data_IF_208675718182
#
_entry.id   IF_208675718182
#
_cell.length_a   1.000
_cell.length_b   1.000
_cell.length_c   1.000
_cell.angle_alpha   90.00
_cell.angle_beta   90.00
_cell.angle_gamma   90.00
#
_symmetry.space_group_name_H-M   'P 1'
#
loop_
_entity.id
_entity.type
_entity.pdbx_description
1 polymer ?
#
# COMPACT_ATOMS: atom_id res chain seq x y z
N UNK A 1 28.03 -3.23 -39.91
CA UNK A 1 27.39 -3.69 -40.05
C UNK A 1 26.23 -2.74 -39.72
N UNK A 2 25.35 -2.91 -41.00
CA UNK A 2 23.71 -2.24 -40.83
C UNK A 2 22.30 -2.50 -40.07
N UNK A 3 22.63 -2.07 -39.27
CA UNK A 3 21.18 -2.52 -38.09
C UNK A 3 20.06 -2.20 -39.00
N UNK A 4 19.46 -3.32 -39.50
CA UNK A 4 18.08 -3.15 -40.34
C UNK A 4 17.03 -2.94 -39.46
N UNK A 5 16.54 -1.55 -39.71
CA UNK A 5 15.43 -1.06 -39.07
C UNK A 5 13.95 -1.56 -39.70
N UNK A 6 13.68 -2.70 -38.96
CA UNK A 6 12.55 -3.48 -39.43
C UNK A 6 11.28 -2.52 -39.32
N UNK A 7 10.88 -2.12 -40.62
CA UNK A 7 9.27 -1.61 -40.33
C UNK A 7 8.60 -2.43 -39.93
N UNK A 8 7.86 -2.08 -38.61
CA UNK A 8 7.30 -3.49 -38.70
C UNK A 8 5.34 -3.04 -38.94
N UNK A 9 4.63 -3.78 -39.73
CA UNK A 9 4.00 -3.91 -40.31
C UNK A 9 2.51 -3.13 -39.08
N UNK A 10 2.30 -2.24 -39.30
CA UNK A 10 1.25 -1.64 -38.21
C UNK A 10 -0.42 -1.83 -38.54
N UNK A 11 -0.43 -2.63 -40.01
CA UNK A 11 -1.76 -3.26 -40.77
C UNK A 11 -1.24 -4.89 -40.55
N UNK A 12 -0.31 -5.49 -39.41
CA UNK A 12 -0.65 -6.60 -39.30
C UNK A 12 -1.94 -7.27 -38.71
N UNK A 13 -2.71 -8.77 -39.01
CA UNK A 13 -3.77 -8.74 -38.51
C UNK A 13 -3.41 -9.24 -36.83
N UNK A 14 -4.09 -8.69 -35.71
CA UNK A 14 -4.39 -8.67 -34.06
C UNK A 14 -3.90 -10.51 -34.19
N UNK A 15 -3.37 -11.12 -33.47
CA UNK A 15 -3.44 -12.71 -33.36
C UNK A 15 -4.27 -13.15 -32.14
N UNK A 16 -4.67 -12.34 -31.09
CA UNK A 16 -5.19 -12.64 -29.93
C UNK A 16 -6.59 -12.90 -29.86
N UNK A 17 -7.36 -13.50 -28.86
CA UNK A 17 -8.74 -13.47 -28.82
C UNK A 17 -9.42 -12.74 -27.76
N UNK A 18 -8.68 -12.40 -26.88
CA UNK A 18 -9.26 -11.38 -25.24
C UNK A 18 -9.27 -10.25 -25.54
N UNK A 19 -10.01 -9.41 -25.06
CA UNK A 19 -9.80 -7.93 -25.14
C UNK A 19 -9.65 -7.41 -23.73
N UNK A 20 -8.74 -6.71 -23.73
CA UNK A 20 -7.85 -5.66 -22.67
C UNK A 20 -8.54 -4.62 -22.48
N UNK A 21 -8.63 -4.25 -20.68
CA UNK A 21 -8.96 -2.56 -20.43
C UNK A 21 -7.75 -2.15 -20.47
N UNK A 22 -7.98 -1.01 -20.90
CA UNK A 22 -6.66 -0.11 -20.66
C UNK A 22 -7.12 1.32 -20.71
N UNK A 23 -5.93 2.29 -19.67
CA UNK A 23 -6.18 3.47 -19.66
C UNK A 23 -5.39 4.44 -20.20
N UNK A 24 -6.08 5.19 -21.08
CA UNK A 24 -5.15 5.92 -21.84
C UNK A 24 -5.04 7.88 -21.41
N UNK A 25 -3.95 8.36 -21.21
CA UNK A 25 -4.15 10.05 -20.91
C UNK A 25 -2.83 10.23 -22.56
N UNK A 26 -3.48 11.35 -23.00
CA UNK A 26 -2.62 12.22 -23.77
C UNK A 26 -1.43 13.47 -23.13
N UNK A 27 -0.50 13.54 -23.48
CA UNK A 27 0.46 13.92 -22.40
C UNK A 27 -0.24 15.88 -22.93
N UNK A 28 -0.24 16.78 -21.48
CA UNK A 28 -0.68 18.33 -21.96
C UNK A 28 -1.98 17.71 -21.42
N UNK A 29 -2.94 16.74 -21.46
CA UNK A 29 -3.94 16.46 -20.41
C UNK A 29 -4.15 15.33 -19.68
N UNK A 30 -5.00 15.88 -18.43
CA UNK A 30 -5.12 15.26 -17.41
C UNK A 30 -5.77 14.29 -17.27
N UNK A 31 -7.12 13.98 -18.41
CA UNK A 31 -7.73 13.29 -19.10
C UNK A 31 -7.80 12.08 -18.95
N UNK A 32 -8.04 11.07 -18.13
CA UNK A 32 -8.09 9.41 -18.38
C UNK A 32 -9.45 8.99 -19.45
N UNK A 33 -8.75 8.21 -19.90
CA UNK A 33 -9.77 7.83 -21.22
C UNK A 33 -10.06 6.29 -20.27
N UNK A 34 -10.95 5.78 -20.24
CA UNK A 34 -10.92 3.96 -20.40
C UNK A 34 -11.31 3.12 -21.65
N UNK A 35 -10.61 2.73 -22.46
CA UNK A 35 -10.85 1.58 -22.99
C UNK A 35 -10.95 0.09 -23.27
N UNK A 36 -11.89 -0.46 -23.98
CA UNK A 36 -11.82 -1.71 -23.90
C UNK A 36 -11.57 -2.19 -25.28
N UNK A 37 -10.37 -2.50 -25.38
CA UNK A 37 -9.78 -3.03 -26.80
C UNK A 37 -10.04 -4.76 -26.86
N UNK A 38 -10.74 -4.88 -27.90
CA UNK A 38 -11.21 -6.23 -28.48
C UNK A 38 -10.65 -6.73 -30.03
N UNK A 39 -9.71 -7.07 -30.10
CA UNK A 39 -9.03 -7.83 -31.39
C UNK A 39 -10.04 -8.15 -32.23
N UNK A 40 -11.28 -8.50 -31.80
CA UNK A 40 -12.27 -9.12 -32.80
C UNK A 40 -12.98 -7.74 -33.55
N UNK A 41 -13.39 -6.63 -33.06
CA UNK A 41 -13.55 -5.07 -33.38
C UNK A 41 -12.70 -4.79 -33.74
N UNK A 42 -11.19 -4.60 -33.57
CA UNK A 42 -10.07 -3.65 -34.27
C UNK A 42 -9.19 -4.73 -34.91
N UNK A 43 -8.99 -4.67 -35.91
CA UNK A 43 -8.68 -6.10 -36.95
C UNK A 43 -6.75 -6.14 -37.02
N UNK A 44 -6.32 -4.53 -36.62
CA UNK A 44 -5.02 -4.01 -37.04
C UNK A 44 -4.52 -3.14 -35.51
N UNK A 45 -3.76 -2.70 -35.37
CA UNK A 45 -2.45 -2.00 -34.22
C UNK A 45 -3.02 -0.67 -34.93
N UNK A 46 -3.11 -0.38 -36.08
CA UNK A 46 -3.66 0.97 -36.23
C UNK A 46 -5.03 1.36 -36.09
N UNK A 47 -5.76 0.62 -36.32
CA UNK A 47 -7.30 0.33 -35.92
C UNK A 47 -7.60 0.83 -34.63
N UNK A 48 -6.77 0.48 -33.68
CA UNK A 48 -6.52 0.40 -31.88
C UNK A 48 -6.44 2.40 -32.33
N UNK A 49 -5.41 2.35 -32.08
CA UNK A 49 -4.74 4.08 -32.41
C UNK A 49 -5.55 5.06 -33.19
N UNK A 50 -6.06 4.81 -34.24
CA UNK A 50 -7.01 5.56 -34.65
C UNK A 50 -8.22 5.55 -33.69
N UNK A 51 -9.25 4.26 -33.30
CA UNK A 51 -10.14 4.48 -32.54
C UNK A 51 -9.57 5.35 -31.14
N UNK A 52 -8.56 5.37 -30.29
CA UNK A 52 -8.28 5.37 -29.29
C UNK A 52 -8.07 7.55 -29.44
N UNK A 53 -8.07 7.38 -30.94
CA UNK A 53 -7.76 9.39 -31.30
C UNK A 53 -9.13 9.79 -31.47
N UNK A 54 -10.03 9.16 -32.06
CA UNK A 54 -11.02 9.17 -32.56
C UNK A 54 -11.87 9.90 -30.83
N UNK A 55 -11.76 9.01 -29.72
CA UNK A 55 -12.39 8.98 -28.72
C UNK A 55 -11.74 10.33 -27.99
N UNK A 56 -10.59 10.32 -27.67
CA UNK A 56 -9.81 11.33 -27.09
C UNK A 56 -9.50 12.81 -27.76
N UNK A 57 -9.37 12.78 -29.06
CA UNK A 57 -9.32 14.02 -29.89
C UNK A 57 -8.27 14.77 -29.53
N UNK A 58 -7.03 14.41 -29.49
CA UNK A 58 -6.22 15.58 -29.14
C UNK A 58 -5.96 16.48 -29.84
N UNK A 59 -5.92 17.78 -29.40
CA UNK A 59 -4.82 18.65 -30.29
C UNK A 59 -3.84 18.82 -31.04
N UNK A 60 -3.18 17.75 -30.43
CA UNK A 60 -1.75 17.45 -31.52
C UNK A 60 -2.21 16.44 -33.01
N UNK A 61 -3.43 16.01 -33.13
CA UNK A 61 -3.98 15.09 -34.37
C UNK A 61 -4.13 13.94 -33.63
N UNK A 62 -3.14 12.63 -35.02
CA UNK A 62 -3.71 11.63 -34.68
C UNK A 62 -2.80 10.69 -33.52
N UNK A 63 -3.08 9.96 -32.42
CA UNK A 63 -2.31 9.44 -31.56
C UNK A 63 -1.41 8.14 -32.45
N UNK A 64 -0.48 8.02 -32.63
CA UNK A 64 0.64 7.05 -33.74
C UNK A 64 1.37 6.49 -32.67
N UNK A 65 1.68 6.79 -31.24
CA UNK A 65 2.44 5.41 -30.42
C UNK A 65 1.99 5.82 -29.35
N UNK A 66 1.74 4.73 -28.30
CA UNK A 66 1.56 4.50 -26.91
C UNK A 66 2.84 4.62 -26.05
N UNK A 67 3.38 5.33 -25.11
CA UNK A 67 3.97 4.67 -23.98
C UNK A 67 3.40 4.10 -22.75
N UNK A 68 3.79 3.16 -22.36
CA UNK A 68 3.29 2.41 -21.06
C UNK A 68 3.94 3.16 -19.76
N UNK A 69 2.85 3.52 -19.15
CA UNK A 69 3.25 4.42 -17.71
C UNK A 69 4.03 3.54 -16.48
N UNK A 70 4.20 2.47 -16.56
CA UNK A 70 4.24 1.47 -15.82
C UNK A 70 6.52 1.25 -16.13
N UNK A 71 6.68 0.92 -17.81
CA UNK A 71 8.01 0.64 -18.30
C UNK A 71 8.66 1.67 -18.63
N UNK A 72 7.88 2.89 -19.07
CA UNK A 72 8.27 3.98 -19.97
C UNK A 72 8.59 3.57 -21.39
N UNK A 73 8.15 2.59 -22.01
CA UNK A 73 8.38 1.92 -23.04
C UNK A 73 7.20 2.41 -23.94
N UNK A 74 7.66 2.19 -25.71
CA UNK A 74 6.52 2.32 -26.39
C UNK A 74 6.02 0.75 -26.59
N UNK A 75 4.99 1.04 -27.36
CA UNK A 75 3.60 -0.48 -27.25
C UNK A 75 3.81 -0.25 -28.50
N UNK A 76 4.37 -1.39 -29.34
CA UNK A 76 4.33 -1.45 -30.57
C UNK A 76 3.44 -2.45 -31.23
N UNK A 77 2.59 -3.10 -30.39
CA UNK A 77 1.22 -4.04 -30.83
C UNK A 77 0.70 -4.75 -30.11
N UNK A 78 -0.74 -4.86 -29.88
CA UNK A 78 -1.50 -5.32 -28.99
C UNK A 78 -0.99 -6.33 -28.42
N UNK A 79 -0.45 -7.43 -28.41
CA UNK A 79 0.48 -7.88 -27.53
C UNK A 79 1.27 -7.54 -26.27
N UNK A 80 2.02 -6.39 -26.94
CA UNK A 80 2.54 -5.39 -25.39
C UNK A 80 2.06 -4.89 -24.49
N UNK A 81 0.02 -4.54 -25.01
CA UNK A 81 -0.59 -4.07 -23.64
C UNK A 81 -0.94 -5.12 -22.88
N UNK A 82 -0.68 -4.95 -21.63
CA UNK A 82 -0.97 -5.49 -20.52
C UNK A 82 -2.53 -4.73 -19.79
N UNK A 83 -3.43 -5.73 -19.23
CA UNK A 83 -4.76 -5.97 -18.75
C UNK A 83 -4.71 -4.88 -17.59
N UNK A 84 -5.78 -3.81 -17.92
CA UNK A 84 -6.13 -2.73 -16.63
C UNK A 84 -5.11 -2.17 -16.42
N UNK A 85 -3.90 -1.88 -17.68
CA UNK A 85 -2.89 -1.23 -17.36
C UNK A 85 -2.87 0.48 -18.21
N UNK A 86 -1.94 1.15 -17.74
CA UNK A 86 -1.68 2.63 -18.37
C UNK A 86 -0.79 2.68 -18.99
N UNK A 87 -1.05 3.94 -20.00
CA UNK A 87 -0.32 4.36 -21.24
C UNK A 87 -1.10 5.83 -21.37
N UNK A 88 0.12 6.15 -22.11
CA UNK A 88 0.01 7.77 -22.36
C UNK A 88 0.20 7.76 -24.61
N UNK A 89 -0.79 8.35 -24.74
CA UNK A 89 -0.80 8.63 -26.56
C UNK A 89 -0.12 9.55 -26.78
N UNK A 90 0.60 9.66 -27.54
CA UNK A 90 1.71 10.76 -28.53
C UNK A 90 1.69 10.76 -29.94
N UNK A 91 1.77 11.32 -30.29
CA UNK A 91 1.98 12.06 -32.12
C UNK A 91 3.22 11.90 -32.47
N UNK A 92 3.39 12.43 -33.65
CA UNK A 92 4.73 11.80 -34.34
C UNK A 92 5.73 12.41 -33.48
N UNK A 93 5.84 13.60 -33.19
CA UNK A 93 7.17 14.75 -32.89
C UNK A 93 6.94 15.22 -31.67
N UNK A 94 6.51 14.44 -30.80
CA UNK A 94 6.60 14.57 -28.86
C UNK A 94 7.44 13.86 -28.68
N UNK A 95 7.74 14.94 -27.68
CA UNK A 95 9.09 14.62 -26.81
C UNK A 95 9.07 13.44 -25.51
N UNK A 96 9.66 12.34 -25.38
CA UNK A 96 9.66 11.37 -24.56
C UNK A 96 9.63 11.80 -22.94
N UNK A 97 10.16 12.59 -22.35
CA UNK A 97 10.07 12.44 -21.51
C UNK A 97 9.11 13.09 -20.47
N UNK A 98 8.63 12.10 -20.01
CA UNK A 98 7.36 11.72 -19.31
C UNK A 98 7.99 11.58 -17.41
N UNK A 99 6.69 12.63 -16.61
CA UNK A 99 6.66 12.33 -15.08
C UNK A 99 5.51 11.38 -15.01
N UNK A 100 5.54 9.88 -14.33
CA UNK A 100 4.26 9.20 -14.65
C UNK A 100 3.21 9.71 -12.96
N UNK A 101 3.82 10.68 -12.20
CA UNK A 101 3.19 11.03 -11.58
C UNK A 101 2.09 12.42 -12.02
N UNK A 102 1.95 12.53 -12.92
CA UNK A 102 1.26 13.54 -13.68
C UNK A 102 0.16 12.53 -14.21
N UNK A 103 -0.10 11.82 -14.61
CA UNK A 103 -1.52 10.73 -15.20
C UNK A 103 -1.39 9.80 -13.74
N UNK A 104 -2.18 10.17 -13.21
CA UNK A 104 -3.46 9.59 -11.82
C UNK A 104 -4.80 9.75 -12.67
N UNK A 105 -5.66 8.47 -11.96
CA UNK A 105 -7.07 8.73 -12.10
C UNK A 105 -7.29 9.64 -10.90
N UNK A 106 -8.86 9.98 -10.94
CA UNK A 106 -9.20 10.63 -9.84
C UNK A 106 -9.74 9.64 -8.32
N UNK A 107 -9.86 8.38 -8.96
CA UNK A 107 -9.45 7.11 -7.67
C UNK A 107 -8.13 7.15 -6.65
N UNK A 108 -6.95 7.54 -8.01
CA UNK A 108 -5.66 7.00 -6.99
C UNK A 108 -5.69 8.31 -6.76
N UNK A 109 -5.56 9.94 -6.69
CA UNK A 109 -5.97 10.99 -6.18
C UNK A 109 -7.03 11.27 -5.29
N UNK A 110 -8.29 10.70 -5.04
CA UNK A 110 -8.78 10.37 -3.62
C UNK A 110 -8.16 9.25 -2.91
N UNK A 111 -7.44 8.57 -3.32
CA UNK A 111 -6.73 6.95 -2.22
C UNK A 111 -5.43 8.18 -1.58
N UNK A 112 -4.60 8.82 -2.52
CA UNK A 112 -3.39 9.90 -1.77
C UNK A 112 -4.41 10.87 -1.20
N UNK A 113 -5.19 11.95 -1.31
CA UNK A 113 -6.17 12.59 -0.14
C UNK A 113 -6.35 12.04 0.93
N UNK A 114 -7.04 10.36 1.12
CA UNK A 114 -7.33 9.41 2.15
C UNK A 114 -6.16 9.16 2.81
N UNK A 115 -4.96 8.99 2.19
CA UNK A 115 -3.81 8.72 3.15
C UNK A 115 -3.37 9.85 3.53
N UNK A 116 -3.66 11.35 3.23
CA UNK A 116 -3.29 12.22 3.62
C UNK A 116 -3.96 13.35 4.84
N UNK A 117 -5.39 12.89 4.63
CA UNK A 117 -6.49 13.38 5.59
C UNK A 117 -6.30 12.25 6.58
N UNK A 118 -5.90 12.72 7.97
CA UNK A 118 -6.11 12.22 8.76
C UNK A 118 -5.03 11.27 10.32
N UNK A 119 -3.72 11.87 9.68
CA UNK A 119 -2.77 11.11 10.21
C UNK A 119 -3.46 11.45 12.01
N UNK A 120 -4.04 10.27 12.53
CA UNK A 120 -3.76 10.65 13.85
C UNK A 120 -2.74 10.62 14.98
N UNK A 121 -2.35 11.33 15.63
CA UNK A 121 -1.31 11.23 16.63
C UNK A 121 -1.12 9.86 17.50
N UNK A 122 -0.74 9.02 16.93
CA UNK A 122 -0.20 7.89 17.87
C UNK A 122 0.60 7.74 18.97
N UNK A 123 1.17 8.76 19.47
CA UNK A 123 2.40 8.48 20.23
C UNK A 123 3.62 8.89 19.86
N UNK A 124 4.46 8.22 20.79
CA UNK A 124 6.12 8.35 19.90
C UNK A 124 6.39 7.07 18.92
N UNK A 125 6.90 6.97 17.81
CA UNK A 125 7.47 5.84 17.35
C UNK A 125 8.39 5.08 17.85
N UNK A 126 7.75 4.17 18.58
CA UNK A 126 8.26 3.06 19.01
C UNK A 126 9.57 2.35 18.24
N UNK A 127 10.01 2.80 17.19
CA UNK A 127 10.90 1.75 16.37
C UNK A 127 12.48 2.42 16.00
N UNK A 128 12.98 2.10 16.85
CA UNK A 128 14.41 2.23 16.94
C UNK A 128 15.19 2.44 15.46
N UNK A 129 14.58 1.27 14.29
CA UNK A 129 15.06 1.67 13.21
C UNK A 129 14.25 2.21 12.30
N UNK A 130 14.18 3.21 12.11
CA UNK A 130 13.81 4.59 11.68
C UNK A 130 13.68 3.99 9.84
N UNK A 131 14.95 3.27 9.56
CA UNK A 131 15.74 3.26 8.34
C UNK A 131 14.72 1.54 7.84
N UNK A 132 14.45 0.64 8.71
CA UNK A 132 13.68 -0.73 8.19
C UNK A 132 12.30 -0.14 7.66
N UNK A 133 11.46 0.57 8.52
CA UNK A 133 10.17 0.86 8.26
C UNK A 133 10.34 2.14 7.36
N UNK A 134 11.01 3.42 7.28
CA UNK A 134 10.94 3.90 5.94
C UNK A 134 10.97 2.95 4.29
N UNK A 135 12.23 1.84 4.65
CA UNK A 135 12.33 0.72 3.43
C UNK A 135 11.12 0.27 3.27
N UNK A 136 10.44 -0.76 4.01
CA UNK A 136 8.87 -0.95 3.77
C UNK A 136 8.13 -0.19 3.29
N UNK A 137 7.49 1.25 3.99
CA UNK A 137 7.26 2.20 3.13
C UNK A 137 7.38 2.45 1.65
N UNK A 138 8.59 2.71 1.65
CA UNK A 138 9.17 2.56 0.10
C UNK A 138 8.49 1.39 -1.00
N UNK A 139 8.40 0.03 -0.10
CA UNK A 139 7.41 -0.80 -0.96
C UNK A 139 5.96 -0.52 -0.87
N UNK A 140 5.20 0.27 -0.33
CA UNK A 140 4.17 0.17 0.31
C UNK A 140 3.72 -0.67 1.55
N UNK A 141 4.67 -1.05 1.81
CA UNK A 141 4.29 -2.00 3.49
C UNK A 141 4.18 -1.11 4.72
N UNK A 142 3.28 -1.73 5.38
CA UNK A 142 2.91 -0.80 6.78
C UNK A 142 2.98 -1.49 7.90
N UNK A 143 3.71 -1.45 8.51
CA UNK A 143 3.95 -1.88 9.89
C UNK A 143 3.71 -1.29 10.93
N UNK A 144 2.78 -1.66 12.15
CA UNK A 144 2.23 -1.28 12.53
C UNK A 144 2.45 -2.12 14.15
N UNK A 145 2.36 -1.84 15.47
CA UNK A 145 1.83 -2.86 16.75
C UNK A 145 0.96 -2.41 17.32
N UNK A 146 0.06 -3.81 18.23
CA UNK A 146 -1.46 -4.06 18.53
C UNK A 146 -1.27 -4.49 19.53
N UNK A 147 -1.84 -4.10 20.90
CA UNK A 147 -1.96 -4.62 22.19
C UNK A 147 -3.09 -4.38 22.57
N UNK A 148 -3.38 -5.48 23.15
CA UNK A 148 -5.14 -5.73 23.63
C UNK A 148 -5.11 -5.00 24.45
N UNK A 149 -6.49 -3.97 24.42
CA UNK A 149 -7.07 -3.07 26.22
C UNK A 149 -6.53 -3.51 27.32
N UNK A 150 -5.98 -2.61 28.08
CA UNK A 150 -5.29 -2.57 29.32
C UNK A 150 -3.76 -3.28 29.78
N UNK A 151 -3.99 -3.92 31.10
CA UNK A 151 -2.63 -4.83 31.07
C UNK A 151 -2.69 -5.85 30.98
N UNK A 152 -2.42 -6.75 29.82
CA UNK A 152 -2.82 -8.18 29.88
C UNK A 152 -1.81 -8.97 29.94
N UNK A 153 -1.29 -10.23 29.87
CA UNK A 153 0.02 -11.20 29.64
C UNK A 153 0.48 -11.49 28.29
N UNK A 154 -0.18 -10.45 27.09
CA UNK A 154 0.16 -10.87 26.22
C UNK A 154 1.01 -9.22 25.67
N UNK A 155 2.54 -9.46 24.87
CA UNK A 155 3.26 -8.26 24.12
C UNK A 155 2.80 -7.81 23.21
N UNK A 156 2.44 -7.08 23.12
CA UNK A 156 2.11 -5.93 21.92
C UNK A 156 2.67 -6.85 20.62
N UNK A 157 1.63 -7.12 19.53
CA UNK A 157 1.87 -7.88 18.36
C UNK A 157 2.34 -7.00 17.05
N UNK A 158 3.06 -7.36 16.17
CA UNK A 158 3.69 -6.47 15.02
C UNK A 158 2.97 -7.13 13.88
N UNK A 159 2.40 -6.44 13.38
CA UNK A 159 1.56 -6.44 12.56
C UNK A 159 2.03 -5.69 11.12
N UNK A 160 1.67 -6.35 9.82
CA UNK A 160 1.99 -6.32 8.73
C UNK A 160 1.02 -6.16 7.78
N UNK A 161 1.11 -4.56 7.39
CA UNK A 161 -0.15 -4.36 6.30
C UNK A 161 0.67 -4.50 5.12
N UNK A 162 0.07 -4.69 3.18
CA UNK A 162 0.17 -4.67 2.42
C UNK A 162 -0.58 -3.45 1.99
N UNK A 163 -0.68 -2.93 0.21
CA UNK A 163 -1.81 -1.52 0.41
C UNK A 163 -3.08 -2.18 0.20
N UNK A 164 -3.23 -3.52 -0.52
CA UNK A 164 -4.74 -4.24 -0.58
C UNK A 164 -5.19 -4.29 0.69
N UNK A 165 -4.52 -4.55 2.09
CA UNK A 165 -5.58 -4.99 3.08
C UNK A 165 -6.24 -3.60 3.49
N UNK A 166 -5.41 -2.67 3.47
CA UNK A 166 -5.88 -1.36 3.72
C UNK A 166 -7.71 -1.00 2.29
N UNK A 167 -8.07 -1.76 1.67
CA UNK A 167 -9.00 -1.49 0.90
C UNK A 167 -10.13 -1.89 1.84
N UNK A 168 -10.42 -3.29 2.96
CA UNK A 168 -11.22 -3.61 3.37
C UNK A 168 -10.80 -3.54 5.37
N UNK A 169 -11.53 -2.68 5.92
CA UNK A 169 -11.40 -2.30 6.85
C UNK A 169 -11.81 -3.77 7.65
N UNK A 170 -12.62 -4.64 7.47
CA UNK A 170 -12.78 -5.95 7.99
C UNK A 170 -12.16 -7.17 8.08
N UNK A 171 -11.55 -7.34 6.91
CA UNK A 171 -10.16 -8.21 6.79
C UNK A 171 -9.37 -7.57 7.92
N UNK A 172 -9.06 -6.41 7.73
CA UNK A 172 -8.11 -5.90 9.20
C UNK A 172 -8.46 -6.28 10.57
N UNK A 173 -9.34 -5.59 10.72
CA UNK A 173 -9.95 -6.35 12.06
C UNK A 173 -10.34 -7.89 12.55
N UNK A 174 -10.60 -8.70 11.57
CA UNK A 174 -10.86 -10.18 11.61
C UNK A 174 -9.20 -10.55 11.98
N UNK A 175 -8.34 -9.98 11.13
CA UNK A 175 -6.68 -10.37 11.20
C UNK A 175 -6.07 -10.27 12.92
N UNK A 176 -6.94 -8.80 12.93
CA UNK A 176 -6.37 -8.46 14.18
C UNK A 176 -6.91 -8.84 15.58
N UNK A 177 -8.08 -9.13 15.24
CA UNK A 177 -8.78 -10.24 16.51
C UNK A 177 -8.43 -11.70 16.47
N UNK A 178 -8.17 -12.24 15.52
CA UNK A 178 -7.04 -13.59 15.56
C UNK A 178 -6.08 -13.80 16.12
N UNK A 179 -4.88 -12.43 16.42
CA UNK A 179 -3.89 -12.34 16.30
C UNK A 179 -3.88 -11.78 17.89
N UNK A 180 -4.21 -11.11 18.14
CA UNK A 180 -4.62 -10.74 19.71
C UNK A 180 -5.13 -11.84 20.85
N UNK A 181 -6.16 -12.95 19.76
CA UNK A 181 -7.29 -13.76 20.31
C UNK A 181 -7.98 -13.76 21.24
N UNK A 182 -8.85 -12.50 20.28
CA UNK A 182 -10.30 -11.71 20.79
C UNK A 182 -11.43 -12.56 20.53
N UNK A 183 -12.07 -13.65 21.16
CA UNK A 183 -13.22 -13.96 20.90
C UNK A 183 -14.27 -13.72 20.28
N UNK A 184 -14.76 -12.23 21.49
CA UNK A 184 -16.27 -11.37 21.85
C UNK A 184 -16.07 -10.45 20.18
N UNK A 185 -14.71 -10.20 19.50
CA UNK A 185 -14.76 -9.76 18.48
C UNK A 185 -13.68 -8.12 18.68
N UNK A 186 -13.48 -7.06 18.14
CA UNK A 186 -13.37 -5.69 18.12
C UNK A 186 -14.18 -5.26 18.36
N UNK A 187 -14.27 -3.80 19.14
CA UNK A 187 -15.41 -2.54 19.03
C UNK A 187 -14.63 -2.18 18.88
N UNK A 188 -13.53 -1.13 18.75
CA UNK A 188 -12.95 -0.17 18.54
C UNK A 188 -11.15 -0.75 18.29
N UNK A 189 -10.58 0.17 17.01
CA UNK A 189 -9.23 0.36 17.93
C UNK A 189 -8.23 2.10 17.90
N UNK A 190 -8.00 1.88 19.37
CA UNK A 190 -7.33 3.47 19.37
C UNK A 190 -6.20 3.52 19.29
N UNK A 191 -5.67 4.75 19.20
CA UNK A 191 -4.17 5.22 19.50
C UNK A 191 -4.06 4.56 21.18
N UNK A 192 -2.43 5.13 21.29
CA UNK A 192 -2.31 4.91 23.10
C UNK A 192 -3.15 6.05 23.91
N UNK A 193 -3.66 7.14 23.24
CA UNK A 193 -4.47 7.94 24.03
C UNK A 193 -5.56 7.92 24.02
N UNK A 194 -6.32 6.70 23.36
CA UNK A 194 -7.97 6.76 23.35
C UNK A 194 -8.34 7.08 21.85
N UNK A 195 -7.92 7.60 21.17
CA UNK A 195 -8.42 8.22 19.99
C UNK A 195 -8.82 7.33 19.11
N UNK A 196 -10.18 6.65 18.85
CA UNK A 196 -10.40 5.75 17.83
C UNK A 196 -10.32 6.29 16.79
N UNK A 197 -9.62 4.84 15.96
CA UNK A 197 -9.27 5.05 14.56
C UNK A 197 -10.50 4.28 13.94
N UNK A 198 -10.92 4.66 12.56
CA UNK A 198 -12.06 4.73 11.69
C UNK A 198 -11.81 4.04 10.53
N UNK A 199 -10.56 3.99 10.15
CA UNK A 199 -9.89 3.74 8.79
C UNK A 199 -8.57 3.29 8.64
N UNK A 200 -8.09 2.24 7.91
CA UNK A 200 -6.86 1.82 7.96
C UNK A 200 -6.24 2.63 7.29
N UNK A 201 -6.24 4.03 6.54
CA UNK A 201 -5.55 5.08 6.19
C UNK A 201 -4.88 5.42 7.25
N UNK A 202 -5.68 5.68 8.74
CA UNK A 202 -5.39 6.60 10.23
C UNK A 202 -4.01 5.45 10.60
N UNK A 203 -3.74 4.29 10.60
CA UNK A 203 -2.53 3.81 10.71
C UNK A 203 -1.77 4.51 10.30
N UNK A 204 -0.42 4.63 11.21
CA UNK A 204 1.01 5.52 10.73
C UNK A 204 2.02 4.12 11.44
N UNK A 205 3.13 4.25 10.27
CA UNK A 205 3.85 2.93 10.22
C UNK A 205 4.57 3.57 11.56
N UNK A 206 5.51 2.24 12.43
CA UNK A 206 5.94 1.90 13.57
C UNK A 206 5.06 2.53 14.66
N UNK A 207 4.30 2.80 14.94
CA UNK A 207 3.34 3.04 16.13
C UNK A 207 2.90 1.97 16.67
N UNK A 208 2.29 2.15 17.61
CA UNK A 208 1.35 1.29 18.76
C UNK A 208 -0.07 1.41 18.90
N UNK A 209 -1.09 0.83 18.58
CA UNK A 209 -2.02 1.34 19.02
C UNK A 209 -2.81 0.21 19.59
N UNK A 210 -4.06 0.51 20.37
CA UNK A 210 -4.60 -0.46 21.23
C UNK A 210 -6.16 -0.89 20.57
N UNK A 211 -5.73 -2.52 21.06
CA UNK A 211 -7.45 -2.70 20.35
C UNK A 211 -8.30 -3.05 21.51
N UNK A 212 -9.65 -2.41 21.81
CA UNK A 212 -10.24 -2.55 22.56
C UNK A 212 -11.82 -3.63 22.01
N UNK A 213 -12.11 -4.67 22.75
CA UNK A 213 -13.02 -5.51 23.21
C UNK A 213 -14.22 -5.08 22.74
N UNK A 214 -15.12 -5.85 22.12
CA UNK A 214 -16.63 -5.40 21.95
C UNK A 214 -17.02 -5.20 23.82
N UNK A 215 -18.15 -4.25 23.75
CA UNK A 215 -18.75 -3.93 24.75
C UNK A 215 -17.78 -3.45 25.88
N UNK A 216 -16.32 -2.97 25.93
CA UNK A 216 -14.88 -2.39 26.61
C UNK A 216 -15.00 -0.83 26.25
N UNK A 217 -14.72 -0.65 27.57
CA UNK A 217 -14.27 0.71 27.83
C UNK A 217 -12.57 0.81 27.05
N UNK A 218 -11.94 2.20 26.74
CA UNK A 218 -10.76 2.41 26.77
C UNK A 218 -9.77 2.67 27.95
N UNK A 219 -9.35 1.39 28.65
CA UNK A 219 -8.67 1.68 29.54
C UNK A 219 -7.22 2.98 29.65
N UNK A 220 -7.05 3.78 30.47
CA UNK A 220 -5.87 4.88 30.30
C UNK A 220 -5.03 4.34 31.02
N UNK A 221 -4.14 3.41 30.48
CA UNK A 221 -2.60 2.73 30.90
C UNK A 221 -1.64 3.31 29.94
N UNK A 222 -0.18 3.66 30.79
CA UNK A 222 1.01 3.42 30.03
C UNK A 222 1.70 2.66 29.41
N UNK A 223 1.00 2.55 27.88
CA UNK A 223 0.75 1.36 27.31
C UNK A 223 2.38 1.64 26.39
N UNK A 224 3.22 2.58 26.53
CA UNK A 224 4.15 2.90 25.87
C UNK A 224 5.65 1.84 26.93
N UNK A 225 5.58 2.38 27.88
CA UNK A 225 6.21 1.20 29.50
C UNK A 225 5.87 -0.13 29.17
N UNK A 226 4.61 -0.15 29.33
CA UNK A 226 4.41 -2.07 29.11
C UNK A 226 4.77 -2.37 27.33
N UNK A 227 5.03 -1.70 26.38
CA UNK A 227 6.03 -1.88 25.28
C UNK A 227 7.37 -2.05 24.92
N UNK A 228 7.78 -0.90 25.87
CA UNK A 228 9.64 -1.30 26.65
C UNK A 228 9.84 -2.59 27.05
N UNK A 229 8.81 -2.47 28.12
CA UNK A 229 9.13 -3.64 29.21
C UNK A 229 9.27 -5.31 28.07
N UNK A 230 8.30 -5.48 27.54
CA UNK A 230 8.00 -6.12 26.76
C UNK A 230 9.62 -6.55 25.92
N UNK A 231 9.53 -5.54 25.23
CA UNK A 231 11.01 -5.79 23.83
C UNK A 231 12.07 -5.55 24.81
N UNK A 232 12.14 -4.98 26.08
CA UNK A 232 13.63 -5.47 26.60
C UNK A 232 13.75 -6.92 26.77
N UNK A 233 12.42 -7.26 27.87
CA UNK A 233 12.47 -8.98 28.10
C UNK A 233 12.75 -10.31 26.51
N UNK A 234 11.93 -9.65 25.80
CA UNK A 234 12.44 -10.05 24.25
C UNK A 234 13.37 -10.25 23.39
N UNK A 235 14.24 -8.79 23.96
CA UNK A 235 15.79 -9.19 23.21
C UNK A 235 16.65 -9.96 24.32
N UNK A 236 16.35 -9.40 25.81
CA UNK A 236 17.24 -10.73 26.68
C UNK A 236 17.32 -11.67 26.45
N UNK A 237 15.73 -12.75 26.12
CA UNK A 237 15.46 -13.49 25.61
C UNK A 237 16.17 -13.77 24.08
N UNK A 238 16.50 -13.34 23.46
CA UNK A 238 17.45 -13.26 22.07
C UNK A 238 18.90 -13.94 22.92
N UNK A 239 19.24 -12.78 23.32
CA UNK A 239 20.57 -12.94 23.71
C UNK A 239 21.00 -13.70 24.37
N UNK A 240 19.89 -14.78 26.10
CA UNK A 240 20.34 -15.66 26.41
C UNK A 240 20.44 -16.64 25.58
N UNK A 241 19.22 -16.99 24.47
CA UNK A 241 19.40 -18.24 23.41
C UNK A 241 20.92 -17.89 22.34
N UNK A 242 21.76 -17.06 22.44
CA UNK A 242 22.63 -16.48 22.04
C UNK A 242 23.96 -16.97 22.70
N UNK A 243 23.65 -17.81 23.87
CA UNK A 243 25.12 -17.98 24.66
C UNK A 243 25.41 -16.77 25.64
N UNK A 244 24.68 -16.11 26.17
CA UNK A 244 25.16 -14.37 26.82
C UNK A 244 25.02 -15.16 28.24
N UNK A 245 25.94 -15.31 28.70
CA UNK A 245 26.24 -15.13 30.28
C UNK A 245 26.09 -14.04 31.15
N UNK A 246 25.03 -13.50 31.98
CA UNK A 246 25.15 -12.24 32.54
C UNK A 246 23.60 -12.07 33.74
N UNK A 247 24.27 -11.75 34.62
CA UNK A 247 23.44 -11.39 36.07
C UNK A 247 22.24 -11.25 35.43
N UNK A 248 20.87 -12.05 35.89
CA UNK A 248 19.52 -11.32 35.71
C UNK A 248 19.23 -10.16 37.06
N UNK A 249 18.93 -9.12 36.56
CA UNK A 249 18.46 -8.02 38.06
C UNK A 249 17.04 -8.53 37.86
N UNK A 250 16.51 -8.99 39.50
CA UNK A 250 15.41 -8.90 39.90
C UNK A 250 14.78 -8.01 39.49
N UNK A 251 14.55 -6.67 39.40
CA UNK A 251 14.41 -5.80 39.40
C UNK A 251 13.05 -5.51 38.43
N UNK A 252 13.80 -5.95 37.30
CA UNK A 252 12.83 -5.98 36.25
C UNK A 252 11.43 -7.41 35.94
N UNK A 253 11.41 -8.20 36.82
CA UNK A 253 10.27 -9.15 37.35
C UNK A 253 9.71 -8.34 38.27
N UNK A 254 10.11 -7.79 38.93
CA UNK A 254 9.07 -6.80 40.64
C UNK A 254 8.43 -5.60 39.76
N UNK A 255 9.23 -5.37 38.84
CA UNK A 255 8.28 -4.34 37.67
C UNK A 255 6.91 -5.06 37.07
N UNK A 256 7.32 -6.12 36.46
CA UNK A 256 5.64 -7.31 36.19
C UNK A 256 4.82 -7.45 37.01
N UNK A 257 5.29 -8.26 38.10
CA UNK A 257 4.47 -8.67 38.82
C UNK A 257 3.39 -7.46 39.86
N UNK A 258 4.00 -6.13 39.42
CA UNK A 258 3.87 -4.41 40.47
C UNK A 258 2.65 -4.18 39.71
N UNK A 259 2.96 -4.42 38.22
CA UNK A 259 1.78 -3.83 37.14
C UNK A 259 0.49 -5.31 36.91
N UNK A 260 0.58 -6.18 37.43
CA UNK A 260 -0.49 -7.08 37.29
C UNK A 260 -1.06 -6.85 38.61
N UNK A 261 -0.75 -6.36 39.37
CA UNK A 261 -1.06 -5.99 41.08
C UNK A 261 -1.55 -4.75 41.33
N UNK A 262 -1.74 -3.90 39.86
CA UNK A 262 -2.59 -2.48 40.40
C UNK A 262 -4.16 -3.00 40.46
N UNK A 263 -4.66 -2.78 41.96
CA UNK A 263 -6.11 -3.17 41.92
C UNK A 263 -6.77 -1.58 41.81
#
# INVERSE_FOLDING_TARGET
MLFSFSLQNLDAPLKQNKAKRIKVWVKGDHNCHEFTINPKQFRTWNSILLHITDVIQPNFGAIRRLISLRSNEEVWNYDDLSENDKYIGFGSSSQTQLNPKEYRTNQELELERKKSIRKVYAGPKHFGDTRFISELQKKNVTVIYATLNGVNDQPPQKVVFNRFDFNNWYIIINYLSRILSIPEGIGKICTIHGISIKDAFEFQPGYLYVVVPNNHQFLRVDYLKIFDLYRTIQNRMKMIKRGGKKKFDSRVVQGFVKIQNVD
#
